data_IF_456762823990
#
_entry.id   IF_456762823990
#
_cell.length_a   1.000
_cell.length_b   1.000
_cell.length_c   1.000
_cell.angle_alpha   90.00
_cell.angle_beta   90.00
_cell.angle_gamma   90.00
#
_symmetry.space_group_name_H-M   'P 1'
#
loop_
_entity.id
_entity.type
_entity.pdbx_description
1 polymer ?
#
# COMPACT_ATOMS: atom_id res chain seq x y z
N UNK A 1 -16.19 -8.61 -0.81
CA UNK A 1 -15.07 -7.37 -0.25
C UNK A 1 -15.45 -6.60 0.67
N UNK A 2 -14.80 -6.61 1.53
CA UNK A 2 -15.39 -4.78 2.22
C UNK A 2 -15.29 -4.01 1.00
N UNK A 3 -16.67 -3.25 1.86
CA UNK A 3 -17.28 -2.06 0.92
C UNK A 3 -15.96 -1.27 1.50
N UNK A 4 -15.49 -0.98 0.22
CA UNK A 4 -14.32 0.03 0.00
C UNK A 4 -14.39 1.49 -0.08
N UNK A 5 -14.17 2.25 0.01
CA UNK A 5 -14.33 3.64 -0.70
C UNK A 5 -13.15 3.97 -1.14
N UNK A 6 -12.88 4.37 -2.46
CA UNK A 6 -12.02 4.79 -2.98
C UNK A 6 -11.64 6.13 -3.24
N UNK A 7 -10.41 6.57 -3.04
CA UNK A 7 -9.97 8.06 -3.55
C UNK A 7 -9.50 8.02 -4.73
N UNK A 8 -9.05 9.19 -5.12
CA UNK A 8 -9.08 9.48 -6.59
C UNK A 8 -7.24 8.81 -6.64
N UNK A 9 -7.09 8.34 -8.01
CA UNK A 9 -5.67 7.93 -7.88
C UNK A 9 -4.50 8.53 -7.71
N UNK A 10 -3.23 8.81 -7.23
CA UNK A 10 -2.35 9.23 -7.17
C UNK A 10 -1.00 8.46 -7.49
N UNK A 11 -0.83 9.71 -8.76
CA UNK A 11 0.45 8.82 -9.43
C UNK A 11 1.62 9.35 -9.53
N UNK A 12 3.16 8.85 -9.43
CA UNK A 12 4.14 9.22 -9.56
C UNK A 12 4.50 9.26 -11.18
N UNK A 13 5.57 9.74 -11.45
CA UNK A 13 6.26 10.09 -12.66
C UNK A 13 6.62 9.34 -13.41
N UNK A 14 6.87 7.83 -13.19
CA UNK A 14 6.87 6.87 -13.84
C UNK A 14 5.73 5.71 -14.08
N UNK A 15 4.28 5.85 -14.53
CA UNK A 15 3.80 4.85 -14.85
C UNK A 15 2.68 4.31 -13.74
N UNK A 16 3.38 5.04 -12.09
CA UNK A 16 2.67 3.89 -11.01
C UNK A 16 1.66 4.90 -10.47
N UNK A 17 0.55 4.28 -10.62
CA UNK A 17 -1.04 4.54 -10.21
C UNK A 17 -1.49 3.93 -9.25
N UNK A 18 -1.56 4.08 -7.70
CA UNK A 18 -2.10 3.96 -7.03
C UNK A 18 -3.38 4.34 -6.49
N UNK A 19 -4.21 3.91 -5.52
CA UNK A 19 -5.54 4.54 -4.87
C UNK A 19 -5.73 3.96 -3.71
N UNK A 20 -5.59 4.70 -2.26
CA UNK A 20 -5.89 4.59 -1.33
C UNK A 20 -7.57 4.35 -0.95
N UNK A 21 -7.71 3.30 -0.14
CA UNK A 21 -9.07 3.40 0.44
C UNK A 21 -9.45 2.75 2.02
N UNK A 22 -10.54 3.06 2.03
CA UNK A 22 -11.04 2.95 3.70
C UNK A 22 -12.20 2.20 3.28
N UNK A 23 -12.61 0.95 4.48
CA UNK A 23 -14.06 0.41 4.77
C UNK A 23 -14.54 0.98 5.45
N UNK A 24 -15.63 0.99 6.10
CA UNK A 24 -16.54 1.01 7.26
C UNK A 24 -16.23 0.94 8.75
N UNK A 25 -15.21 -0.02 8.47
CA UNK A 25 -14.62 -0.50 10.07
C UNK A 25 -13.21 0.86 10.31
N UNK A 26 -12.96 1.53 9.30
CA UNK A 26 -11.76 2.45 9.52
C UNK A 26 -10.22 1.63 8.71
N UNK A 27 -10.39 0.09 8.39
CA UNK A 27 -9.19 -0.49 8.00
C UNK A 27 -9.29 0.11 6.68
N UNK A 28 -7.46 0.74 6.33
CA UNK A 28 -6.96 1.61 5.05
C UNK A 28 -6.46 0.72 4.27
N UNK A 29 -6.59 0.34 2.99
CA UNK A 29 -6.61 -0.27 1.82
C UNK A 29 -5.42 0.13 0.60
N UNK A 30 -4.59 -0.01 0.11
CA UNK A 30 -3.87 0.34 -1.17
C UNK A 30 -4.36 -0.94 -2.35
N UNK A 31 -4.70 -0.24 -3.57
CA UNK A 31 -4.65 -1.17 -4.97
C UNK A 31 -3.71 -0.19 -5.89
N UNK A 32 -3.40 -0.98 -7.03
CA UNK A 32 -3.38 -0.55 -7.80
C UNK A 32 -4.27 0.69 -8.83
N UNK A 33 -4.29 1.33 -9.65
CA UNK A 33 -5.41 2.15 -10.14
C UNK A 33 -5.97 0.87 -11.52
N UNK A 34 -7.49 0.68 -11.41
CA UNK A 34 -7.83 -0.39 -12.07
C UNK A 34 -7.71 -2.00 -11.77
N UNK A 35 -7.12 -1.75 -10.36
CA UNK A 35 -7.12 -3.37 -9.53
C UNK A 35 -7.28 -3.39 -8.32
N UNK A 36 -8.12 -2.42 -7.90
CA UNK A 36 -8.92 -2.71 -7.10
C UNK A 36 -9.81 -3.93 -6.74
N UNK A 37 -10.23 -4.91 -6.96
CA UNK A 37 -10.42 -6.24 -6.79
C UNK A 37 -9.30 -6.82 -6.30
N UNK A 38 -7.97 -6.48 -6.26
CA UNK A 38 -6.55 -7.46 -5.84
C UNK A 38 -5.97 -6.26 -5.23
N UNK A 39 -6.55 -5.23 -4.00
CA UNK A 39 -5.94 -4.49 -3.05
C UNK A 39 -4.75 -5.57 -2.58
N UNK A 40 -3.94 -4.50 -1.94
CA UNK A 40 -2.55 -4.91 -1.60
C UNK A 40 -2.88 -5.88 -0.21
N UNK A 41 -2.98 -7.03 0.02
CA UNK A 41 -3.92 -7.47 1.67
C UNK A 41 -2.48 -7.38 2.38
N UNK A 42 -1.44 -7.77 1.67
CA UNK A 42 0.17 -8.30 2.59
C UNK A 42 0.94 -6.84 3.21
N UNK A 43 0.51 -5.56 3.52
CA UNK A 43 0.65 -4.66 3.66
C UNK A 43 1.18 -4.60 5.54
N UNK A 44 0.74 -5.44 5.93
CA UNK A 44 0.99 -6.07 7.35
C UNK A 44 2.18 -6.59 7.46
N UNK A 45 2.55 -7.96 6.96
CA UNK A 45 3.78 -8.51 6.77
C UNK A 45 4.78 -7.87 6.19
N UNK A 46 4.85 -7.62 5.01
CA UNK A 46 5.46 -6.74 4.16
C UNK A 46 5.70 -5.10 5.33
N UNK A 47 4.95 -4.40 5.75
CA UNK A 47 5.45 -3.17 6.60
C UNK A 47 6.32 -4.08 8.02
N UNK A 48 6.09 -5.14 8.30
CA UNK A 48 7.02 -5.51 9.57
C UNK A 48 8.24 -6.19 8.79
N UNK A 49 8.10 -6.95 7.90
CA UNK A 49 9.42 -7.10 7.25
C UNK A 49 10.39 -5.85 6.80
N UNK A 50 9.45 -4.62 5.89
CA UNK A 50 10.42 -3.57 5.77
C UNK A 50 10.48 -2.76 7.31
N UNK A 51 10.39 -2.70 8.27
CA UNK A 51 10.87 -2.07 9.72
C UNK A 51 11.61 -3.47 10.26
N UNK A 52 11.79 -4.72 10.21
CA UNK A 52 12.80 -5.56 10.76
C UNK A 52 13.78 -5.41 9.51
N UNK A 53 13.81 -5.22 8.42
CA UNK A 53 15.04 -5.18 7.32
C UNK A 53 15.83 -3.48 7.52
N UNK A 54 15.25 -2.50 7.89
CA UNK A 54 15.49 -1.07 8.69
C UNK A 54 16.34 -1.73 9.60
N UNK A 55 15.85 -1.68 10.73
CA UNK A 55 16.42 -2.38 11.72
C UNK A 55 17.78 -3.30 12.18
N UNK A 56 17.50 -4.12 10.86
CA UNK A 56 18.66 -4.77 10.16
C UNK A 56 20.01 -4.34 9.47
N UNK A 57 19.76 -3.12 9.89
CA UNK A 57 20.56 -2.18 8.78
C UNK A 57 20.85 -2.50 7.61
N UNK A 58 19.61 -3.04 6.85
CA UNK A 58 19.55 -3.64 5.82
C UNK A 58 18.95 -2.34 4.32
N UNK A 59 18.50 -1.08 4.93
CA UNK A 59 18.27 -0.56 4.37
C UNK A 59 19.27 1.03 4.54
N UNK A 60 20.37 0.84 5.40
CA UNK A 60 21.69 1.27 5.23
C UNK A 60 22.28 2.51 4.11
N UNK A 61 21.27 1.90 2.75
CA UNK A 61 22.25 1.97 1.42
C UNK A 61 21.14 2.92 0.69
N UNK A 62 19.70 2.97 1.26
CA UNK A 62 18.88 3.82 0.57
C UNK A 62 19.38 5.35 0.86
N UNK A 63 20.48 6.21 -0.30
CA UNK A 63 20.52 7.35 -0.11
C UNK A 63 20.53 7.59 -1.56
#
# INVERSE_FOLDING_TARGET
>A
MPDITWEAPFCQDASNCFRLGTDTEGNAYIAVDGQEDHYLTDTIDALRALVADIKAGKADHLV
#
